data_IF_712098885046
#
_entry.id   IF_712098885046
#
_cell.length_a   1.000
_cell.length_b   1.000
_cell.length_c   1.000
_cell.angle_alpha   90.00
_cell.angle_beta   90.00
_cell.angle_gamma   90.00
#
_symmetry.space_group_name_H-M   'P 1'
#
loop_
_entity.id
_entity.type
_entity.pdbx_description
1 polymer ?
#
# COMPACT_ATOMS: atom_id res chain seq x y z
N UNK A 1 -38.71 40.85 -1.85
CA UNK A 1 -38.50 39.42 -2.11
C UNK A 1 -38.05 38.58 -2.97
N UNK A 2 -36.84 37.83 -3.34
CA UNK A 2 -35.99 37.79 -2.40
C UNK A 2 -34.32 37.30 -3.44
N UNK A 3 -33.80 38.02 -3.04
CA UNK A 3 -32.36 38.51 -4.15
C UNK A 3 -31.34 36.48 -4.33
N UNK A 4 -31.06 36.11 -5.12
CA UNK A 4 -30.41 35.11 -5.65
C UNK A 4 -28.70 35.72 -5.08
N UNK A 5 -27.91 35.28 -4.21
CA UNK A 5 -26.95 35.20 -3.21
C UNK A 5 -26.11 34.09 -4.73
N UNK A 6 -24.87 34.78 -5.77
CA UNK A 6 -24.10 34.38 -6.49
C UNK A 6 -23.10 33.86 -5.55
N UNK A 7 -22.88 32.35 -4.91
CA UNK A 7 -21.66 32.27 -4.23
C UNK A 7 -20.14 32.73 -4.90
N UNK A 8 -19.05 33.88 -4.52
CA UNK A 8 -17.94 34.09 -4.75
C UNK A 8 -17.52 32.95 -4.17
N UNK A 9 -16.79 32.24 -5.81
CA UNK A 9 -15.40 31.49 -5.68
C UNK A 9 -14.20 31.64 -4.82
N UNK A 10 -13.41 31.88 -3.95
CA UNK A 10 -12.93 32.44 -3.10
C UNK A 10 -11.46 31.84 -4.18
N UNK A 11 -10.77 32.47 -4.70
CA UNK A 11 -9.19 31.91 -5.29
C UNK A 11 -8.82 32.26 -3.91
N UNK A 12 -8.15 30.63 -4.09
CA UNK A 12 -7.24 30.26 -3.13
C UNK A 12 -5.94 30.47 -3.61
N UNK A 13 -5.10 30.94 -2.76
CA UNK A 13 -3.37 31.44 -3.62
C UNK A 13 -3.06 30.17 -4.46
N UNK A 14 -2.47 30.09 -4.90
CA UNK A 14 -2.15 29.50 -6.31
C UNK A 14 -0.44 29.68 -6.06
N UNK A 15 -0.07 30.47 -5.14
CA UNK A 15 1.15 30.83 -4.67
C UNK A 15 1.98 29.55 -3.99
N UNK A 16 1.24 28.98 -2.86
CA UNK A 16 1.57 27.68 -2.12
C UNK A 16 1.73 26.47 -3.07
N UNK A 17 1.20 26.23 -4.03
CA UNK A 17 1.12 25.47 -4.81
C UNK A 17 2.61 25.42 -6.05
N UNK A 18 3.10 26.48 -6.23
CA UNK A 18 4.56 26.51 -7.14
C UNK A 18 5.38 26.35 -6.81
N UNK A 19 5.85 26.34 -5.31
CA UNK A 19 6.39 25.71 -3.84
C UNK A 19 6.76 24.29 -3.98
N UNK A 20 5.29 23.71 -4.41
CA UNK A 20 5.60 22.42 -4.05
C UNK A 20 6.41 21.71 -5.27
N UNK A 21 7.05 22.16 -6.46
CA UNK A 21 7.17 21.46 -7.77
C UNK A 21 8.57 22.20 -8.37
N UNK A 22 9.29 23.39 -7.94
CA UNK A 22 10.42 23.33 -8.01
C UNK A 22 11.52 22.89 -7.31
N UNK A 23 11.48 21.09 -7.22
CA UNK A 23 12.51 20.82 -6.81
C UNK A 23 13.70 20.53 -7.78
N UNK A 24 13.72 21.67 -8.63
CA UNK A 24 15.24 21.99 -8.92
C UNK A 24 15.85 22.43 -8.51
N UNK A 25 17.65 22.43 -8.07
CA UNK A 25 18.45 22.78 -7.31
C UNK A 25 18.67 24.61 -7.29
N UNK A 26 17.33 25.04 -6.64
CA UNK A 26 17.38 26.57 -6.20
C UNK A 26 17.49 26.42 -4.92
N UNK A 27 18.60 26.96 -4.45
CA UNK A 27 18.68 27.60 -3.13
C UNK A 27 17.95 28.88 -2.52
N UNK A 28 16.81 28.12 -2.30
CA UNK A 28 15.71 29.16 -1.18
C UNK A 28 15.69 28.94 0.02
N UNK A 29 16.05 29.94 0.51
CA UNK A 29 16.37 30.27 2.03
C UNK A 29 14.62 30.06 2.74
N UNK A 30 14.76 29.42 3.51
CA UNK A 30 13.33 29.50 4.35
C UNK A 30 13.83 29.74 5.89
N UNK A 31 13.17 30.61 5.85
CA UNK A 31 12.42 31.49 7.02
C UNK A 31 12.53 30.52 8.47
N UNK A 32 13.16 30.43 9.82
CA UNK A 32 12.34 29.91 10.71
C UNK A 32 11.07 30.05 11.19
N UNK A 33 10.62 28.84 11.45
CA UNK A 33 9.39 28.69 12.71
C UNK A 33 9.46 27.71 13.63
N UNK A 34 9.11 28.27 14.79
CA UNK A 34 9.16 27.51 16.35
C UNK A 34 9.03 26.57 16.64
N UNK A 35 9.82 25.48 17.09
CA UNK A 35 9.94 24.69 17.62
C UNK A 35 8.63 23.91 18.56
N UNK A 36 8.30 22.63 17.89
CA UNK A 36 7.47 22.07 18.45
C UNK A 36 7.98 20.74 19.36
N UNK A 37 7.57 21.04 20.52
CA UNK A 37 8.66 19.87 21.75
C UNK A 37 8.57 18.46 21.42
N UNK A 38 9.44 18.05 21.60
CA UNK A 38 9.38 16.04 21.33
C UNK A 38 9.93 15.36 22.39
N UNK A 39 9.10 14.72 23.13
CA UNK A 39 10.09 13.94 23.91
C UNK A 39 10.25 12.61 24.22
N UNK A 40 11.93 12.38 24.73
CA UNK A 40 12.68 11.20 24.06
C UNK A 40 12.91 10.12 24.78
N UNK A 41 12.67 9.30 24.20
CA UNK A 41 13.65 7.79 25.31
C UNK A 41 13.92 7.14 24.00
N UNK A 42 15.20 7.10 23.86
CA UNK A 42 16.06 5.59 23.97
C UNK A 42 17.50 5.84 23.34
N UNK A 43 18.42 5.20 24.32
CA UNK A 43 19.38 4.39 24.42
C UNK A 43 20.56 5.16 23.45
N UNK A 44 21.60 5.62 24.14
CA UNK A 44 22.91 5.71 23.64
C UNK A 44 23.57 4.41 23.63
N UNK A 45 24.49 4.30 22.55
CA UNK A 45 25.59 3.18 22.07
C UNK A 45 26.79 3.74 21.59
N UNK A 46 28.03 4.41 22.57
CA UNK A 46 29.10 4.78 22.16
C UNK A 46 29.83 3.79 21.38
N UNK A 47 30.55 4.33 20.39
CA UNK A 47 31.65 3.25 19.43
C UNK A 47 32.36 3.60 18.46
N UNK A 48 33.17 5.27 18.33
CA UNK A 48 33.48 5.19 17.27
C UNK A 48 34.59 4.49 16.28
N UNK A 49 34.56 4.00 15.33
CA UNK A 49 35.15 4.02 14.65
C UNK A 49 35.16 5.01 12.77
N UNK A 50 36.35 5.75 12.72
CA UNK A 50 36.30 7.25 12.07
C UNK A 50 37.02 6.23 10.45
N UNK A 51 36.03 5.72 10.12
CA UNK A 51 36.48 5.34 8.60
C UNK A 51 36.62 6.58 7.54
N UNK A 52 37.68 6.78 6.87
CA UNK A 52 37.71 7.93 5.80
C UNK A 52 36.99 7.47 4.85
N UNK A 53 35.47 8.49 4.58
CA UNK A 53 35.06 8.04 3.29
C UNK A 53 35.67 8.44 1.64
N UNK A 54 35.16 7.48 1.36
CA UNK A 54 35.87 7.57 -0.44
C UNK A 54 35.50 8.78 -1.28
N UNK A 55 36.01 9.88 -1.46
CA UNK A 55 34.87 11.21 -1.83
C UNK A 55 34.45 10.88 -3.20
N UNK A 56 34.56 9.75 -4.22
CA UNK A 56 34.17 9.62 -5.24
C UNK A 56 33.06 8.48 -5.18
N UNK A 57 32.55 7.67 -4.07
CA UNK A 57 31.45 7.16 -4.36
C UNK A 57 29.75 8.17 -4.23
N UNK A 58 29.32 8.23 -5.38
CA UNK A 58 28.12 8.93 -5.61
C UNK A 58 27.09 8.18 -4.27
N UNK A 59 26.57 9.51 -3.53
CA UNK A 59 25.59 8.55 -2.38
C UNK A 59 23.98 8.05 -2.97
N UNK A 60 24.22 7.21 -3.81
CA UNK A 60 23.28 6.58 -4.03
C UNK A 60 21.97 5.55 -3.33
N UNK A 61 20.98 5.94 -3.08
CA UNK A 61 20.36 5.56 -2.03
C UNK A 61 19.80 4.11 -2.66
N UNK A 62 19.49 3.46 -3.83
CA UNK A 62 18.96 2.44 -3.76
C UNK A 62 19.93 1.38 -4.10
N UNK A 63 21.17 1.53 -4.41
CA UNK A 63 22.23 0.55 -4.60
C UNK A 63 22.99 0.28 -3.84
N UNK A 64 24.07 1.32 -3.01
CA UNK A 64 25.12 1.01 -1.82
C UNK A 64 25.05 0.56 -0.38
N UNK A 65 23.55 1.07 0.23
CA UNK A 65 23.54 -0.02 1.54
C UNK A 65 22.69 -1.25 1.22
N UNK A 66 22.32 -1.86 0.46
CA UNK A 66 21.69 -2.90 -0.10
C UNK A 66 23.02 -3.65 -0.86
N UNK A 67 23.77 -2.91 -1.91
CA UNK A 67 25.12 -4.12 -2.84
C UNK A 67 25.50 -3.64 -1.53
N UNK A 68 25.57 -5.21 -1.08
CA UNK A 68 26.71 -6.28 -0.27
C UNK A 68 26.81 -6.38 -2.04
N UNK A 69 28.48 -6.93 -2.21
CA UNK A 69 28.59 -7.51 -3.29
C UNK A 69 27.52 -9.30 -3.67
N UNK A 70 26.70 -9.78 -2.96
CA UNK A 70 25.70 -10.76 -2.56
C UNK A 70 24.35 -10.31 -2.80
N UNK A 71 24.37 -9.44 -3.00
CA UNK A 71 22.52 -8.98 -3.09
C UNK A 71 22.06 -9.26 -4.73
N UNK A 72 20.65 -9.63 -4.63
CA UNK A 72 20.20 -10.08 -5.66
C UNK A 72 19.16 -9.87 -5.84
N UNK A 73 19.43 -7.96 -5.31
CA UNK A 73 18.16 -7.18 -5.63
C UNK A 73 18.59 -6.41 -7.21
N UNK A 74 17.70 -6.34 -8.28
CA UNK A 74 17.64 -5.86 -9.68
C UNK A 74 17.50 -4.73 -8.96
N UNK A 75 18.16 -3.41 -10.34
CA UNK A 75 17.92 -2.26 -10.42
C UNK A 75 16.26 -1.74 -10.37
N UNK A 76 15.80 -0.80 -9.87
CA UNK A 76 14.63 0.08 -10.06
C UNK A 76 14.31 -0.15 -11.61
N UNK A 77 15.08 0.21 -12.30
CA UNK A 77 14.58 0.39 -14.08
C UNK A 77 14.24 -1.48 -14.86
N UNK A 78 14.99 -1.86 -14.43
CA UNK A 78 15.17 -3.93 -14.24
C UNK A 78 13.39 -3.79 -13.79
N UNK A 79 13.48 -3.80 -12.62
CA UNK A 79 12.27 -4.13 -11.88
C UNK A 79 10.96 -2.91 -12.61
N UNK A 80 10.82 -1.95 -12.68
CA UNK A 80 9.39 -0.96 -14.01
C UNK A 80 9.13 -2.06 -14.81
N UNK A 81 10.86 -2.33 -15.92
CA UNK A 81 10.73 -2.64 -16.97
C UNK A 81 9.51 -3.93 -17.35
N UNK A 82 10.14 -4.90 -15.92
CA UNK A 82 9.02 -6.41 -16.08
C UNK A 82 8.22 -6.17 -15.63
N UNK A 83 7.65 -5.30 -14.78
CA UNK A 83 6.38 -4.59 -14.75
C UNK A 83 5.66 -3.53 -15.53
N UNK A 84 6.59 -3.26 -16.33
CA UNK A 84 5.48 -2.56 -17.61
C UNK A 84 4.95 -1.06 -17.04
N UNK A 85 5.92 -0.76 -16.42
CA UNK A 85 6.01 1.19 -15.34
C UNK A 85 7.19 1.68 -15.94
N UNK A 86 6.62 3.30 -15.62
CA UNK A 86 7.76 3.78 -16.09
C UNK A 86 8.95 4.11 -14.84
N UNK A 87 9.76 3.83 -14.72
CA UNK A 87 11.19 3.37 -13.74
C UNK A 87 10.88 4.61 -13.04
N UNK A 88 11.39 5.05 -12.09
CA UNK A 88 11.43 6.19 -10.91
C UNK A 88 12.59 7.20 -10.90
N UNK A 89 12.50 7.89 -11.17
CA UNK A 89 13.65 9.14 -11.32
C UNK A 89 15.07 8.83 -10.15
N UNK A 90 15.91 8.92 -11.04
CA UNK A 90 17.24 8.64 -10.17
C UNK A 90 17.40 10.05 -9.05
N UNK A 91 17.54 9.71 -7.52
CA UNK A 91 18.08 10.88 -6.51
C UNK A 91 18.38 10.42 -5.63
N UNK A 92 19.38 11.32 -5.10
CA UNK A 92 20.14 11.29 -4.08
C UNK A 92 19.02 10.92 -2.68
N UNK A 93 20.48 10.58 -1.45
CA UNK A 93 19.77 10.16 -0.64
C UNK A 93 18.46 11.37 0.41
N UNK A 94 19.51 12.89 -0.23
CA UNK A 94 19.33 14.08 0.81
C UNK A 94 17.57 14.69 -0.23
N UNK A 95 17.80 14.20 -1.60
CA UNK A 95 16.52 14.77 -2.66
C UNK A 95 15.24 13.67 -1.93
N UNK A 96 15.41 12.31 -1.62
CA UNK A 96 14.76 11.55 -1.46
C UNK A 96 13.94 11.85 -0.14
N UNK A 97 15.06 12.42 0.95
CA UNK A 97 14.71 12.69 2.51
C UNK A 97 13.92 14.07 2.91
N UNK A 98 14.55 14.93 1.49
CA UNK A 98 13.79 16.14 1.71
C UNK A 98 12.39 16.17 1.11
N UNK A 99 12.13 15.51 0.12
CA UNK A 99 10.95 15.25 -0.78
C UNK A 99 9.70 14.33 0.27
N UNK A 100 10.29 13.93 1.15
CA UNK A 100 9.70 12.77 2.36
C UNK A 100 9.10 13.96 3.88
N UNK A 101 10.52 14.75 3.83
CA UNK A 101 10.15 15.83 4.97
C UNK A 101 8.90 16.83 4.31
N UNK A 102 9.33 16.93 3.25
CA UNK A 102 7.86 18.29 2.72
C UNK A 102 6.48 17.63 2.31
N UNK A 103 6.48 16.51 2.30
CA UNK A 103 5.16 15.88 2.14
C UNK A 103 4.72 15.99 3.35
N UNK A 104 5.31 15.44 4.47
CA UNK A 104 4.58 15.05 5.35
C UNK A 104 4.18 16.09 5.87
N UNK A 105 4.91 17.24 5.59
CA UNK A 105 4.96 18.87 6.11
C UNK A 105 3.33 19.19 5.99
N UNK A 106 3.33 18.99 4.44
CA UNK A 106 2.03 18.83 3.67
C UNK A 106 0.77 18.54 3.73
N UNK A 107 1.40 17.39 4.69
CA UNK A 107 -0.08 15.94 4.74
C UNK A 107 -1.44 16.75 5.55
N UNK A 108 -0.86 17.58 6.51
CA UNK A 108 -1.82 18.33 7.77
C UNK A 108 -2.48 19.26 6.93
N UNK A 109 -1.02 20.02 6.14
CA UNK A 109 -2.15 21.25 5.36
C UNK A 109 -3.51 20.67 4.40
N UNK A 110 -3.18 19.38 3.46
CA UNK A 110 -3.48 18.84 2.72
C UNK A 110 -5.14 18.62 3.16
N UNK A 111 -4.97 17.80 4.43
CA UNK A 111 -6.39 17.23 5.39
C UNK A 111 -6.45 18.32 6.71
N UNK A 112 -6.15 19.61 6.14
CA UNK A 112 -6.82 20.52 7.49
C UNK A 112 -8.94 20.98 7.60
N UNK A 113 -9.11 20.72 6.35
CA UNK A 113 -10.59 20.48 6.33
C UNK A 113 -10.68 19.03 5.94
N UNK A 114 -9.91 18.33 6.69
CA UNK A 114 -11.12 16.74 6.05
C UNK A 114 -11.73 16.26 7.22
N UNK A 115 -12.63 15.92 6.85
CA UNK A 115 -13.63 15.36 8.33
C UNK A 115 -13.74 13.95 7.99
N UNK A 116 -13.15 13.25 7.12
CA UNK A 116 -12.87 11.44 6.92
C UNK A 116 -11.32 11.84 7.59
N UNK A 117 -10.81 12.56 7.89
CA UNK A 117 -9.04 12.43 8.37
C UNK A 117 -9.20 11.51 10.07
N UNK A 118 -8.24 9.89 9.65
CA UNK A 118 -7.87 9.98 10.87
C UNK A 118 -6.95 10.55 11.88
N UNK A 119 -6.82 10.43 12.95
CA UNK A 119 -6.35 10.86 13.94
C UNK A 119 -4.76 11.19 14.13
N UNK A 120 -4.00 9.62 13.51
CA UNK A 120 -2.95 9.16 13.34
C UNK A 120 -2.00 8.69 12.42
N UNK A 121 -2.83 8.57 11.21
CA UNK A 121 -1.86 7.31 9.76
C UNK A 121 -1.47 8.55 8.71
N UNK A 122 -0.25 9.14 9.65
CA UNK A 122 0.18 10.15 8.50
C UNK A 122 0.99 9.40 7.49
N UNK A 123 0.91 8.17 7.66
CA UNK A 123 1.72 6.84 5.96
C UNK A 123 0.86 6.60 5.57
N UNK A 124 0.10 5.97 5.91
CA UNK A 124 -1.19 5.77 5.31
C UNK A 124 -2.22 6.91 4.75
N UNK A 125 -1.90 8.13 4.81
CA UNK A 125 -2.55 9.04 4.16
C UNK A 125 -1.65 9.40 3.33
N UNK A 126 -0.24 9.25 3.46
CA UNK A 126 0.91 9.89 2.44
C UNK A 126 0.84 8.40 1.37
N UNK A 127 0.80 7.23 1.49
CA UNK A 127 0.40 6.23 0.89
C UNK A 127 -0.69 6.29 -0.12
N UNK A 128 -1.90 6.82 0.63
CA UNK A 128 -3.49 7.20 -0.49
C UNK A 128 -2.99 8.55 -1.33
N UNK A 129 -2.20 9.66 -0.90
CA UNK A 129 -1.85 10.76 -2.13
C UNK A 129 -1.02 10.01 -3.30
N UNK A 130 0.03 9.12 -3.00
CA UNK A 130 0.79 8.32 -3.91
C UNK A 130 0.49 7.38 -4.19
N UNK A 131 -1.00 6.52 -4.30
CA UNK A 131 -1.55 5.53 -4.97
C UNK A 131 -2.71 6.61 -6.13
N UNK A 132 -2.89 7.75 -5.30
CA UNK A 132 -3.96 8.93 -6.28
C UNK A 132 -2.65 9.33 -7.31
N UNK A 133 -1.81 9.69 -6.79
CA UNK A 133 -0.72 10.18 -8.08
C UNK A 133 -0.52 9.24 -8.79
N UNK A 134 -0.28 7.89 -9.10
CA UNK A 134 -0.12 6.75 -9.69
C UNK A 134 -1.87 6.88 -10.47
N UNK A 135 -2.09 5.94 -9.54
CA UNK A 135 -3.86 5.52 -9.91
C UNK A 135 -4.62 6.81 -11.20
N UNK A 136 -4.14 7.96 -11.06
CA UNK A 136 -4.69 8.82 -11.90
C UNK A 136 -4.05 9.09 -13.51
N UNK A 137 -2.82 8.61 -13.80
CA UNK A 137 -2.04 8.00 -14.50
C UNK A 137 -2.41 7.06 -15.89
N UNK A 138 -3.24 6.93 -16.97
CA UNK A 138 -4.14 6.08 -17.32
C UNK A 138 -3.08 5.53 -18.23
N UNK A 139 -2.02 5.86 -18.63
CA UNK A 139 -0.82 4.81 -19.22
C UNK A 139 0.01 4.02 -18.33
N UNK A 140 -0.43 4.40 -16.83
CA UNK A 140 0.32 3.69 -15.67
C UNK A 140 -0.88 1.75 -15.95
N UNK A 141 -0.26 1.19 -15.73
CA UNK A 141 -0.74 -0.46 -15.23
C UNK A 141 -1.58 -0.47 -14.12
N UNK A 142 -1.74 0.50 -13.00
CA UNK A 142 -2.03 0.50 -11.74
C UNK A 142 -3.39 1.83 -11.49
N UNK A 143 -3.54 2.58 -13.11
CA UNK A 143 -4.73 3.31 -13.14
C UNK A 143 -5.98 2.38 -12.59
N UNK A 144 -6.39 3.61 -11.81
CA UNK A 144 -7.63 2.69 -11.00
C UNK A 144 -9.04 3.26 -11.40
N UNK A 145 -8.91 4.37 -12.63
CA UNK A 145 -10.63 5.25 -12.97
C UNK A 145 -10.82 6.78 -11.65
N UNK A 146 -9.85 6.83 -10.96
CA UNK A 146 -10.42 7.84 -9.96
C UNK A 146 -10.49 7.25 -8.71
N UNK A 147 -10.57 6.39 -8.43
CA UNK A 147 -10.77 5.67 -7.21
C UNK A 147 -9.82 6.12 -6.11
N UNK A 148 -8.69 6.16 -6.03
CA UNK A 148 -7.87 6.99 -5.07
C UNK A 148 -7.92 8.55 -5.15
N UNK A 149 -8.43 9.20 -6.04
CA UNK A 149 -8.50 10.48 -6.08
C UNK A 149 -9.75 10.78 -5.64
N UNK A 150 -10.86 9.96 -5.18
CA UNK A 150 -12.18 10.47 -4.94
C UNK A 150 -12.20 9.34 -3.07
N UNK A 151 -10.75 9.26 -2.70
CA UNK A 151 -10.71 9.16 -1.54
C UNK A 151 -10.05 10.60 -0.80
N UNK A 152 -9.70 11.79 -1.68
CA UNK A 152 -8.96 12.48 -1.43
C UNK A 152 -9.55 13.98 -1.21
N UNK A 153 -9.58 15.04 0.03
CA UNK A 153 -10.07 15.47 0.35
C UNK A 153 -10.96 16.64 -0.86
N UNK A 154 -11.90 17.45 -0.61
CA UNK A 154 -12.67 17.93 -1.72
C UNK A 154 -11.54 19.02 -2.51
N UNK A 155 -11.21 20.09 -1.30
CA UNK A 155 -10.71 20.99 -1.65
C UNK A 155 -9.28 21.48 -1.99
N UNK A 156 -8.45 19.90 -1.84
CA UNK A 156 -7.23 20.06 -1.95
C UNK A 156 -6.94 18.80 -3.23
N UNK A 157 -7.56 17.95 -3.63
CA UNK A 157 -7.47 16.74 -4.58
C UNK A 157 -7.28 17.40 -6.19
N UNK A 158 -7.76 18.84 -6.23
CA UNK A 158 -7.69 19.05 -7.88
C UNK A 158 -5.80 19.42 -7.79
N UNK A 159 -5.16 19.65 -6.78
CA UNK A 159 -3.33 19.24 -7.14
C UNK A 159 -2.96 18.11 -7.72
N UNK A 160 -3.42 17.24 -7.81
CA UNK A 160 -3.03 16.59 -8.66
C UNK A 160 -3.28 16.44 -9.97
N UNK A 161 -4.02 17.38 -10.73
CA UNK A 161 -3.69 18.54 -11.80
C UNK A 161 -2.43 18.74 -12.43
N UNK A 162 -1.75 18.94 -11.21
CA UNK A 162 -0.20 19.48 -11.54
C UNK A 162 0.75 18.01 -11.30
N UNK A 163 0.41 16.71 -10.97
CA UNK A 163 1.23 15.56 -10.96
C UNK A 163 2.05 15.61 -12.16
N UNK A 164 2.16 16.49 -13.29
CA UNK A 164 3.33 15.93 -13.79
C UNK A 164 4.72 16.72 -13.66
N UNK A 165 4.30 17.51 -12.53
CA UNK A 165 5.37 18.51 -11.62
C UNK A 165 5.72 17.36 -10.47
N UNK A 166 5.07 16.83 -10.05
CA UNK A 166 5.55 15.94 -8.89
C UNK A 166 6.35 14.64 -9.43
N UNK A 167 7.96 14.98 -8.64
CA UNK A 167 8.78 13.50 -9.15
C UNK A 167 8.24 12.56 -8.95
N UNK A 168 8.83 11.65 -9.60
CA UNK A 168 8.61 10.35 -9.63
C UNK A 168 9.57 9.54 -9.20
N UNK A 169 9.44 10.08 -7.60
CA UNK A 169 9.99 9.27 -6.57
C UNK A 169 9.02 8.33 -5.79
N UNK A 170 8.63 8.41 -4.40
CA UNK A 170 7.63 7.76 -3.41
C UNK A 170 6.40 7.27 -4.68
N UNK A 171 5.92 7.93 -5.05
CA UNK A 171 4.79 7.36 -5.96
C UNK A 171 5.11 6.58 -6.88
N UNK A 172 6.20 6.34 -7.28
CA UNK A 172 6.83 5.31 -8.50
C UNK A 172 7.00 3.96 -7.86
N UNK A 173 7.58 4.29 -6.21
CA UNK A 173 7.89 3.12 -5.57
C UNK A 173 6.19 2.42 -5.00
N UNK A 174 5.74 3.14 -4.90
CA UNK A 174 3.60 2.47 -4.55
C UNK A 174 3.41 2.04 -6.04
N UNK A 175 3.33 2.74 -6.76
CA UNK A 175 3.25 1.84 -7.97
C UNK A 175 4.04 1.22 -8.58
N UNK A 176 5.39 0.52 -8.26
CA UNK A 176 5.76 -1.12 -8.77
C UNK A 176 4.88 -1.86 -7.71
N UNK A 177 5.02 -1.42 -6.59
CA UNK A 177 4.35 -3.00 -5.70
C UNK A 177 3.08 -2.32 -5.93
N UNK A 178 2.27 -2.03 -6.10
CA UNK A 178 0.41 -1.81 -6.30
C UNK A 178 0.47 -2.93 -7.66
N UNK A 179 1.57 -2.37 -8.62
CA UNK A 179 1.06 -2.99 -10.05
C UNK A 179 2.12 -4.48 -9.79
N UNK A 180 2.86 -4.75 -9.14
CA UNK A 180 3.41 -6.65 -8.68
C UNK A 180 2.07 -6.91 -8.41
N UNK A 181 1.53 -6.75 -7.19
CA UNK A 181 0.29 -7.57 -6.42
C UNK A 181 -1.13 -7.38 -7.25
N UNK A 182 -1.58 -6.36 -8.24
CA UNK A 182 -2.00 -6.72 -9.28
C UNK A 182 -2.28 -7.24 -10.21
N UNK A 183 -1.37 -7.91 -10.57
CA UNK A 183 -0.38 -8.67 -12.31
C UNK A 183 -0.78 -10.62 -11.14
N UNK A 184 -0.24 -10.01 -9.97
CA UNK A 184 0.02 -11.49 -9.23
C UNK A 184 -1.53 -11.70 -8.92
N UNK A 185 -2.34 -11.34 -8.66
CA UNK A 185 -3.74 -11.80 -8.54
C UNK A 185 -4.43 -11.84 -9.70
N UNK A 186 -3.93 -11.27 -10.99
CA UNK A 186 -4.59 -11.96 -11.85
C UNK A 186 -4.45 -12.95 -12.86
N UNK A 187 -3.02 -13.25 -12.50
CA UNK A 187 -2.19 -14.23 -12.93
C UNK A 187 -3.06 -15.32 -12.24
N UNK A 188 -2.96 -15.71 -10.71
CA UNK A 188 -3.60 -16.27 -9.64
C UNK A 188 -5.42 -16.90 -10.17
N UNK A 189 -5.87 -15.69 -10.38
CA UNK A 189 -7.27 -15.70 -11.04
C UNK A 189 -7.57 -16.45 -12.17
N UNK A 190 -6.39 -16.68 -13.38
CA UNK A 190 -6.59 -16.65 -14.47
C UNK A 190 -6.42 -18.65 -14.64
N UNK A 191 -5.27 -19.11 -13.57
CA UNK A 191 -4.94 -20.28 -13.45
C UNK A 191 -6.22 -21.18 -12.47
N UNK A 192 -7.34 -20.32 -11.71
CA UNK A 192 -8.09 -20.94 -10.97
C UNK A 192 -9.05 -21.42 -11.74
N UNK A 193 -9.77 -22.66 -11.80
CA UNK A 193 -11.21 -23.33 -12.62
C UNK A 193 -12.19 -22.03 -12.19
N UNK A 194 -12.86 -21.96 -13.48
CA UNK A 194 -13.94 -21.09 -13.59
C UNK A 194 -15.00 -21.37 -12.73
N UNK A 195 -15.26 -22.36 -12.58
CA UNK A 195 -16.23 -22.84 -11.03
C UNK A 195 -15.97 -22.49 -9.86
N UNK A 196 -14.81 -22.20 -9.79
CA UNK A 196 -14.40 -21.62 -8.23
C UNK A 196 -14.83 -20.42 -7.78
N UNK A 197 -14.98 -19.77 -6.87
CA UNK A 197 -15.51 -18.52 -6.09
C UNK A 197 -14.05 -18.19 -5.66
N UNK A 198 -13.51 -16.70 -6.01
CA UNK A 198 -12.61 -16.29 -5.46
C UNK A 198 -12.69 -15.06 -4.44
N UNK A 199 -11.86 -15.41 -2.70
CA UNK A 199 -12.08 -14.46 -1.92
C UNK A 199 -10.46 -13.62 -1.82
N UNK A 200 -10.81 -12.69 -1.96
CA UNK A 200 -9.73 -12.01 -1.98
C UNK A 200 -9.32 -11.47 -0.18
N UNK A 201 -8.33 -11.88 0.55
CA UNK A 201 -7.99 -11.06 1.75
C UNK A 201 -7.05 -9.84 1.83
N UNK A 202 -7.25 -9.11 1.98
CA UNK A 202 -5.75 -8.34 2.23
C UNK A 202 -5.73 -7.79 3.83
N UNK A 203 -4.78 -8.27 4.22
CA UNK A 203 -3.68 -8.16 5.46
C UNK A 203 -3.11 -6.57 6.07
N UNK A 204 -3.20 -5.65 6.10
CA UNK A 204 -3.09 -4.55 6.75
C UNK A 204 -3.69 -3.54 5.70
N UNK A 205 -4.57 -3.70 4.85
CA UNK A 205 -5.13 -2.91 3.89
C UNK A 205 -4.45 -1.44 3.98
N UNK A 206 -4.92 -0.93 5.01
CA UNK A 206 -4.46 0.91 5.33
C UNK A 206 -5.89 1.09 4.32
N UNK A 207 -5.31 2.34 3.71
CA UNK A 207 -6.17 3.04 2.87
C UNK A 207 -6.19 2.85 0.92
N UNK A 208 -6.02 1.31 0.87
CA UNK A 208 -5.77 0.57 -0.72
C UNK A 208 -7.30 0.48 -0.89
N UNK A 209 -7.28 0.70 -2.17
CA UNK A 209 -8.73 0.17 -3.15
C UNK A 209 -8.38 -0.89 -3.78
N UNK A 210 -7.37 -1.79 -3.50
CA UNK A 210 -6.90 -3.03 -4.70
C UNK A 210 -8.51 -4.02 -4.17
N UNK A 211 -9.08 -3.97 -2.95
CA UNK A 211 -10.05 -4.40 -3.45
C UNK A 211 -11.51 -4.54 -3.99
N UNK A 212 -11.98 -2.92 -3.58
CA UNK A 212 -13.00 -2.22 -4.61
C UNK A 212 -12.22 -2.79 -6.32
N UNK A 213 -11.50 -2.38 -6.49
CA UNK A 213 -10.48 -2.43 -8.21
C UNK A 213 -10.84 -3.91 -8.44
N UNK A 214 -10.87 -4.92 -7.52
CA UNK A 214 -10.76 -6.26 -8.01
C UNK A 214 -11.88 -6.78 -8.68
N UNK A 215 -12.82 -6.18 -7.17
CA UNK A 215 -14.46 -6.67 -7.41
C UNK A 215 -15.36 -5.90 -8.75
N UNK A 216 -15.01 -4.90 -8.86
CA UNK A 216 -15.35 -4.28 -10.15
C UNK A 216 -14.72 -4.28 -11.55
N UNK A 217 -13.94 -5.44 -11.26
CA UNK A 217 -13.30 -6.14 -12.71
C UNK A 217 -13.66 -7.21 -12.40
N UNK A 218 -14.35 -7.83 -11.51
CA UNK A 218 -14.66 -9.04 -11.21
C UNK A 218 -14.20 -10.11 -11.49
N UNK A 219 -13.15 -9.70 -10.97
CA UNK A 219 -11.84 -10.63 -10.87
C UNK A 219 -11.60 -11.21 -9.70
N UNK A 220 -13.11 -10.99 -8.48
CA UNK A 220 -13.12 -12.04 -7.06
C UNK A 220 -14.71 -11.55 -6.97
N UNK A 221 -14.56 -12.66 -6.06
CA UNK A 221 -16.19 -12.53 -5.37
C UNK A 221 -16.57 -11.75 -4.93
N UNK A 222 -15.56 -11.96 -3.56
CA UNK A 222 -15.95 -11.16 -2.40
C UNK A 222 -14.26 -10.52 -1.79
N UNK A 223 -13.97 -9.31 -1.36
CA UNK A 223 -13.12 -9.02 -0.27
C UNK A 223 -13.43 -8.96 1.02
N UNK A 224 -12.77 -9.07 1.69
CA UNK A 224 -12.35 -8.79 3.27
C UNK A 224 -10.54 -8.36 3.55
N UNK A 225 -10.88 -7.34 4.38
CA UNK A 225 -10.04 -6.34 4.84
C UNK A 225 -9.63 -6.38 6.12
N UNK A 226 -8.91 -7.00 6.66
CA UNK A 226 -8.15 -6.53 7.99
C UNK A 226 -7.11 -5.60 7.66
N UNK A 227 -7.49 -5.06 9.35
CA UNK A 227 -6.19 -3.88 9.94
C UNK A 227 -6.95 -3.23 11.18
N UNK A 228 -6.25 -2.40 12.19
CA UNK A 228 -6.48 -1.77 13.19
C UNK A 228 -7.58 -1.74 13.01
N UNK A 229 -8.04 -1.09 14.21
CA UNK A 229 -9.64 -0.65 14.85
C UNK A 229 -9.91 0.57 14.08
N UNK A 230 -9.13 1.87 14.50
CA UNK A 230 -9.00 3.03 13.90
C UNK A 230 -8.56 3.07 12.53
N UNK A 231 -7.65 2.40 11.75
CA UNK A 231 -7.55 2.50 10.10
C UNK A 231 -8.87 1.76 9.83
N UNK A 232 -9.46 0.83 10.31
CA UNK A 232 -10.82 0.66 9.69
C UNK A 232 -12.25 1.46 10.25
N UNK A 233 -12.31 1.91 11.32
CA UNK A 233 -12.67 3.20 11.21
C UNK A 233 -12.91 4.60 10.36
N UNK A 234 -11.56 4.89 10.17
CA UNK A 234 -11.18 5.66 8.86
C UNK A 234 -11.27 5.24 7.79
N UNK A 235 -10.92 4.20 7.59
CA UNK A 235 -11.68 3.64 6.22
C UNK A 235 -13.12 3.62 5.80
N UNK A 236 -13.93 3.10 6.71
CA UNK A 236 -14.92 3.71 6.94
C UNK A 236 -15.42 4.58 6.18
N UNK A 237 -14.90 6.01 6.72
CA UNK A 237 -15.29 7.29 6.91
C UNK A 237 -15.29 7.61 5.20
N UNK A 238 -13.74 7.22 4.66
CA UNK A 238 -13.47 7.36 3.64
C UNK A 238 -14.11 6.60 2.47
N UNK A 239 -14.80 5.61 2.75
CA UNK A 239 -15.62 4.81 1.92
C UNK A 239 -16.94 5.74 1.85
N UNK A 240 -17.63 5.93 3.22
CA UNK A 240 -18.77 7.32 2.90
C UNK A 240 -18.47 8.44 2.11
N UNK A 241 -17.59 8.56 1.71
CA UNK A 241 -17.15 10.08 1.23
C UNK A 241 -16.66 9.34 -0.50
N UNK A 242 -16.40 7.83 -0.70
CA UNK A 242 -16.58 7.13 -1.93
C UNK A 242 -17.96 6.90 -2.15
N UNK A 243 -18.43 6.73 -1.72
CA UNK A 243 -20.31 6.17 -2.17
C UNK A 243 -20.98 7.53 -2.04
N UNK A 244 -19.88 8.27 -1.49
CA UNK A 244 -21.04 9.61 -1.99
C UNK A 244 -20.70 10.17 -3.39
N UNK A 245 -19.86 9.86 -3.82
CA UNK A 245 -18.75 10.24 -5.32
C UNK A 245 -19.08 9.11 -6.73
N UNK A 246 -19.84 8.14 -6.24
CA UNK A 246 -19.39 6.66 -6.55
C UNK A 246 -20.78 5.98 -6.13
N UNK A 247 -22.18 6.34 -6.29
CA UNK A 247 -23.19 5.53 -5.49
C UNK A 247 -23.11 4.52 -6.06
N UNK A 248 -23.40 3.69 -7.70
CA UNK A 248 -23.50 2.43 -8.03
C UNK A 248 -22.34 1.56 -6.44
N UNK A 249 -21.68 1.84 -6.02
CA UNK A 249 -20.74 1.03 -5.95
C UNK A 249 -21.71 0.90 -3.89
N UNK A 250 -22.40 1.56 -3.86
CA UNK A 250 -23.63 1.12 -2.70
C UNK A 250 -24.89 0.65 -2.91
N UNK A 251 -25.22 0.84 -4.37
CA UNK A 251 -26.26 -0.29 -4.90
C UNK A 251 -25.70 -1.66 -5.19
N UNK A 252 -24.76 -1.95 -5.43
CA UNK A 252 -24.29 -3.75 -5.09
C UNK A 252 -24.29 -4.05 -4.13
N UNK A 253 -24.36 -3.79 -3.08
CA UNK A 253 -25.31 -4.31 -1.70
C UNK A 253 -26.70 -4.81 -1.59
N UNK A 254 -28.07 -4.89 -2.22
CA UNK A 254 -28.97 -5.14 -2.84
C UNK A 254 -29.75 -6.00 -3.79
N UNK A 255 -28.74 -6.44 -4.55
CA UNK A 255 -28.86 -7.14 -5.57
C UNK A 255 -27.62 -7.82 -6.15
N UNK A 256 -27.35 -9.49 -5.78
CA UNK A 256 -26.28 -9.78 -6.58
C UNK A 256 -24.79 -9.73 -6.87
N UNK A 257 -23.83 -9.56 -6.37
CA UNK A 257 -22.48 -9.65 -5.83
C UNK A 257 -22.36 -8.91 -7.27
N UNK A 258 -22.19 -7.59 -7.69
CA UNK A 258 -22.10 -6.94 -9.28
C UNK A 258 -21.49 -5.77 -8.47
N UNK A 259 -20.03 -5.74 -7.68
CA UNK A 259 -19.42 -4.55 -7.41
C UNK A 259 -19.49 -4.23 -5.48
N UNK A 260 -19.03 -4.14 -4.91
CA UNK A 260 -18.97 -4.05 -3.44
C UNK A 260 -18.03 -2.90 -2.93
N UNK A 261 -18.42 -2.67 -1.52
CA UNK A 261 -17.10 -2.19 -0.69
C UNK A 261 -16.82 -3.99 0.06
N UNK A 262 -15.66 -3.66 0.37
CA UNK A 262 -14.97 -4.56 0.70
C UNK A 262 -15.52 -4.75 1.92
N UNK A 263 -15.63 -6.02 2.94
CA UNK A 263 -15.81 -6.66 4.65
C UNK A 263 -14.39 -6.20 4.98
N UNK A 264 -14.99 -5.18 6.04
CA UNK A 264 -13.93 -4.51 6.90
C UNK A 264 -13.56 -4.94 8.55
N UNK A 265 -12.64 -5.56 8.89
CA UNK A 265 -12.25 -6.66 10.06
C UNK A 265 -12.16 -5.81 10.76
N UNK A 266 -11.77 -5.55 11.82
CA UNK A 266 -10.78 -4.74 12.56
C UNK A 266 -9.68 -5.96 13.39
N UNK A 267 -8.49 -6.33 12.76
CA UNK A 267 -7.88 -6.94 13.71
C UNK A 267 -6.37 -6.38 14.08
N UNK A 268 -5.40 -6.67 15.04
CA UNK A 268 -3.98 -6.35 15.79
C UNK A 268 -3.34 -7.68 15.16
N UNK A 269 -2.66 -7.37 14.65
CA UNK A 269 -1.82 -8.67 13.98
C UNK A 269 -0.52 -8.85 14.23
N UNK A 270 -0.43 -8.04 15.60
CA UNK A 270 0.70 -8.53 17.24
C UNK A 270 -0.11 -9.46 17.92
N UNK A 271 -1.30 -9.66 17.82
CA UNK A 271 -2.09 -10.77 18.33
C UNK A 271 -2.59 -12.03 17.59
N UNK A 272 -1.62 -12.83 16.89
CA UNK A 272 -1.93 -13.57 16.20
C UNK A 272 -3.00 -14.84 16.21
N UNK A 273 -2.97 -14.95 17.73
CA UNK A 273 -4.39 -16.12 18.28
C UNK A 273 -5.80 -14.88 17.58
N UNK A 274 -5.80 -13.55 17.98
CA UNK A 274 -7.41 -13.36 17.53
C UNK A 274 -7.16 -13.02 15.69
N UNK A 275 -5.97 -12.90 14.91
CA UNK A 275 -5.78 -13.02 13.42
C UNK A 275 -6.26 -14.25 13.55
N UNK A 276 -5.87 -15.11 14.02
CA UNK A 276 -6.18 -17.07 13.69
C UNK A 276 -7.84 -17.27 13.39
N UNK A 277 -8.39 -16.58 15.00
CA UNK A 277 -9.74 -16.61 15.01
C UNK A 277 -11.02 -15.93 13.96
N UNK A 278 -10.27 -14.89 13.75
CA UNK A 278 -10.72 -13.79 12.67
C UNK A 278 -10.93 -14.70 11.31
N UNK A 279 -9.88 -15.32 10.64
CA UNK A 279 -9.63 -15.63 9.60
C UNK A 279 -10.71 -17.04 9.78
N UNK A 280 -10.13 -17.96 10.68
CA UNK A 280 -11.42 -19.11 10.79
C UNK A 280 -12.65 -18.53 10.20
N UNK A 281 -13.12 -17.75 11.00
CA UNK A 281 -14.74 -16.95 11.15
C UNK A 281 -14.86 -16.54 9.68
N UNK A 282 -13.85 -15.76 9.12
CA UNK A 282 -14.60 -14.98 7.44
C UNK A 282 -14.27 -15.97 6.70
N UNK A 283 -13.37 -17.41 6.89
CA UNK A 283 -13.06 -18.35 5.91
C UNK A 283 -14.67 -19.59 6.09
N UNK A 284 -14.34 -20.03 7.51
CA UNK A 284 -15.50 -20.66 7.75
C UNK A 284 -16.26 -20.32 7.68
N UNK A 285 -17.48 -19.25 7.84
CA UNK A 285 -18.29 -19.19 7.97
C UNK A 285 -19.31 -18.94 6.27
N UNK A 286 -18.14 -19.20 5.28
CA UNK A 286 -18.84 -19.65 3.84
C UNK A 286 -19.28 -20.69 3.42
N UNK A 287 -18.24 -21.59 4.07
CA UNK A 287 -18.36 -23.19 3.53
C UNK A 287 -19.27 -23.50 4.72
N UNK A 288 -19.80 -22.96 5.50
CA UNK A 288 -20.91 -23.79 5.85
C UNK A 288 -22.20 -23.27 6.02
N UNK A 289 -22.42 -22.06 5.17
CA UNK A 289 -23.48 -21.65 4.56
C UNK A 289 -24.27 -22.74 3.51
N UNK A 290 -25.36 -23.57 4.14
CA UNK A 290 -25.99 -24.74 3.02
C UNK A 290 -26.31 -24.55 2.02
N UNK A 291 -26.40 -23.17 1.68
CA UNK A 291 -26.76 -22.54 -0.14
C UNK A 291 -26.04 -22.53 -0.85
N UNK A 292 -24.63 -22.38 -0.44
CA UNK A 292 -23.47 -22.23 -1.45
C UNK A 292 -22.33 -23.49 -1.17
N UNK A 293 -23.01 -24.33 -2.67
CA UNK A 293 -21.95 -25.59 -2.99
C UNK A 293 -20.66 -25.18 -3.50
N UNK A 294 -20.47 -23.60 -3.83
CA UNK A 294 -19.16 -23.72 -4.75
C UNK A 294 -17.81 -23.88 -3.59
N UNK A 295 -16.82 -24.72 -4.13
CA UNK A 295 -15.81 -24.31 -4.08
C UNK A 295 -14.95 -22.92 -4.01
N UNK A 296 -14.18 -22.52 -3.16
CA UNK A 296 -13.25 -20.89 -2.80
C UNK A 296 -12.33 -21.46 -2.97
N UNK A 297 -11.80 -20.34 -3.55
CA UNK A 297 -9.75 -20.42 -3.49
C UNK A 297 -9.38 -18.72 -3.08
N UNK A 298 -8.83 -19.18 -1.90
CA UNK A 298 -8.69 -17.99 -1.29
C UNK A 298 -7.31 -17.42 -1.48
N UNK A 299 -7.44 -15.89 -2.20
CA UNK A 299 -5.87 -15.24 -1.91
C UNK A 299 -5.36 -13.82 -0.82
N UNK A 300 -4.48 -14.38 -0.45
CA UNK A 300 -3.69 -13.25 1.07
C UNK A 300 -3.20 -12.75 0.23
N UNK A 301 -3.29 -11.28 0.72
CA UNK A 301 -2.25 -9.93 0.33
C UNK A 301 -1.58 -9.19 1.45
N UNK A 302 -0.55 -8.95 1.58
CA UNK A 302 0.19 -8.46 2.56
C UNK A 302 0.91 -6.92 1.87
N UNK A 303 0.79 -6.15 1.95
CA UNK A 303 1.65 -4.98 1.09
C UNK A 303 2.23 -3.90 1.93
N UNK A 304 3.25 -3.74 2.71
CA UNK A 304 4.02 -3.07 3.52
C UNK A 304 2.94 -2.74 5.47
N UNK A 305 2.67 -4.07 5.07
CA UNK A 305 2.38 -4.23 7.34
C UNK A 305 3.26 -4.85 7.86
N UNK A 306 4.25 -6.16 7.42
CA UNK A 306 4.79 -7.02 7.68
C UNK A 306 5.99 -6.15 8.45
N UNK A 307 6.43 -4.65 8.12
CA UNK A 307 7.74 -3.96 8.32
C UNK A 307 7.48 -3.41 9.77
N UNK A 308 6.25 -3.51 9.99
CA UNK A 308 5.78 -2.52 11.35
C UNK A 308 5.82 -3.58 12.60
N UNK A 309 5.51 -5.08 12.19
CA UNK A 309 4.67 -5.77 13.18
C UNK A 309 6.51 -5.96 14.15
N UNK A 310 6.16 -6.77 15.59
CA UNK A 310 7.12 -7.04 16.06
C UNK A 310 8.05 -8.55 15.60
N UNK A 311 9.11 -8.41 15.81
CA UNK A 311 9.39 -9.92 15.49
C UNK A 311 9.28 -11.07 15.41
N UNK A 312 9.48 -11.97 14.19
CA UNK A 312 8.41 -13.36 14.62
C UNK A 312 7.25 -13.54 14.16
N UNK A 313 6.50 -12.16 14.59
CA UNK A 313 5.00 -12.22 13.63
C UNK A 313 5.15 -12.35 12.28
N UNK A 314 5.47 -11.35 11.03
CA UNK A 314 5.78 -12.07 9.55
C UNK A 314 5.33 -13.69 9.47
N UNK A 315 6.30 -14.03 10.30
CA UNK A 315 6.45 -15.91 9.96
C UNK A 315 4.85 -16.69 10.62
N UNK A 316 4.82 -15.70 11.74
CA UNK A 316 3.70 -16.27 12.09
C UNK A 316 2.07 -16.03 11.42
N UNK A 317 2.44 -15.04 11.06
CA UNK A 317 1.21 -14.62 10.12
C UNK A 317 0.85 -15.73 8.59
N UNK A 318 2.11 -15.93 8.01
CA UNK A 318 2.20 -16.65 6.95
C UNK A 318 1.72 -18.54 7.54
N UNK A 319 2.44 -18.72 8.42
CA UNK A 319 1.90 -20.33 8.68
C UNK A 319 0.09 -19.92 8.56
N UNK A 320 -0.27 -18.73 9.93
CA UNK A 320 -1.54 -18.77 10.66
C UNK A 320 -2.58 -18.83 8.66
N UNK A 321 -1.86 -18.14 7.98
CA UNK A 321 -2.41 -18.24 6.80
C UNK A 321 -2.64 -19.34 6.14
N UNK A 322 -1.93 -20.34 6.03
CA UNK A 322 -1.88 -21.50 5.19
C UNK A 322 -2.70 -22.77 6.49
N UNK A 323 -2.63 -22.19 7.92
CA UNK A 323 -3.20 -23.32 8.78
C UNK A 323 -4.53 -23.25 8.48
N UNK A 324 -5.42 -21.92 8.39
CA UNK A 324 -6.39 -21.95 8.74
C UNK A 324 -7.03 -22.51 6.75
N UNK A 325 -6.58 -22.10 6.10
CA UNK A 325 -7.08 -22.80 4.73
C UNK A 325 -7.37 -24.66 4.88
N UNK A 326 -5.88 -24.75 5.21
CA UNK A 326 -5.56 -26.48 5.56
C UNK A 326 -6.74 -26.83 6.47
N UNK A 327 -7.51 -26.23 7.86
CA UNK A 327 -7.96 -26.56 8.00
C UNK A 327 -9.59 -26.14 7.68
N UNK A 328 -9.69 -25.73 6.94
CA UNK A 328 -11.07 -25.00 6.47
C UNK A 328 -10.85 -26.55 4.68
N UNK A 329 -10.25 -27.12 4.34
CA UNK A 329 -9.82 -27.62 3.41
C UNK A 329 -10.12 -27.12 1.77
N UNK A 330 -9.32 -26.06 1.61
CA UNK A 330 -9.73 -24.43 1.27
C UNK A 330 -8.70 -24.38 0.14
N UNK A 331 -8.32 -24.61 -0.86
CA UNK A 331 -7.01 -23.88 -1.84
C UNK A 331 -6.78 -22.69 -1.49
N UNK A 332 -5.39 -22.08 -1.59
CA UNK A 332 -5.29 -20.46 -1.06
C UNK A 332 -3.98 -20.34 -2.37
N UNK A 333 -4.18 -18.85 -2.23
CA UNK A 333 -2.38 -18.46 -2.56
C UNK A 333 -2.14 -17.17 -1.82
N UNK A 334 -0.97 -17.09 -1.97
CA UNK A 334 -0.81 -15.79 -1.02
C UNK A 334 -0.03 -14.76 -2.17
N UNK A 335 0.19 -13.52 -1.80
CA UNK A 335 1.05 -12.37 -2.69
C UNK A 335 1.27 -11.48 -1.51
N UNK A 336 2.34 -11.49 -2.17
CA UNK A 336 3.46 -10.06 -1.00
C UNK A 336 3.81 -9.05 -1.75
N UNK A 337 4.52 -8.02 -0.74
CA UNK A 337 5.08 -7.11 -1.58
C UNK A 337 5.52 -6.11 -0.38
N UNK A 338 6.69 -6.66 0.66
CA UNK A 338 6.87 -6.33 1.99
C UNK A 338 8.52 -6.79 2.39
N UNK A 339 8.18 -6.42 3.64
CA UNK A 339 9.53 -6.81 4.25
C UNK A 339 9.64 -8.05 5.21
N UNK A 340 10.18 -9.12 4.43
CA UNK A 340 10.44 -10.32 5.31
C UNK A 340 11.84 -10.17 6.44
N UNK A 341 11.40 -10.37 7.69
CA UNK A 341 13.17 -9.63 8.32
C UNK A 341 13.86 -10.80 8.18
N UNK A 342 14.10 -11.90 8.00
CA UNK A 342 14.77 -12.91 8.07
C UNK A 342 15.50 -13.46 6.49
N UNK A 343 15.07 -12.39 5.65
CA UNK A 343 15.40 -12.71 4.33
C UNK A 343 15.91 -11.56 3.98
N UNK A 344 17.59 -11.46 4.35
CA UNK A 344 18.45 -10.23 4.13
C UNK A 344 18.53 -10.19 2.53
N UNK A 345 18.13 -8.60 2.15
CA UNK A 345 19.13 -8.73 0.64
C UNK A 345 18.72 -9.13 -0.38
N UNK A 346 17.32 -9.42 0.25
CA UNK A 346 16.73 -9.98 -1.93
C UNK A 346 16.68 -11.69 -1.95
N UNK A 347 17.57 -12.29 -1.09
CA UNK A 347 17.82 -13.71 -0.86
C UNK A 347 16.48 -14.77 -1.41
N UNK A 348 16.73 -15.16 -2.46
CA UNK A 348 16.00 -15.76 -2.96
C UNK A 348 15.69 -17.71 -2.40
N UNK A 349 16.80 -18.09 -1.93
CA UNK A 349 16.87 -19.65 -1.13
C UNK A 349 16.36 -19.55 0.64
N UNK A 350 16.85 -18.09 1.00
CA UNK A 350 16.21 -17.72 2.52
C UNK A 350 14.81 -17.94 2.09
N UNK A 351 14.19 -16.90 1.00
CA UNK A 351 12.95 -16.60 0.93
C UNK A 351 12.20 -17.93 0.54
N UNK A 352 12.59 -18.65 -0.11
CA UNK A 352 11.87 -20.34 -0.42
C UNK A 352 11.83 -20.61 1.16
N UNK A 353 12.68 -21.00 1.90
CA UNK A 353 12.85 -21.62 3.27
C UNK A 353 12.23 -20.88 4.49
N UNK A 354 11.52 -19.04 3.95
CA UNK A 354 10.70 -18.92 4.93
C UNK A 354 9.15 -19.63 4.58
N UNK A 355 8.92 -18.92 3.36
CA UNK A 355 7.57 -19.42 2.77
C UNK A 355 7.60 -21.39 3.11
N UNK A 356 8.55 -21.62 2.54
CA UNK A 356 7.79 -23.08 3.01
C UNK A 356 7.99 -23.61 4.70
N UNK A 357 8.69 -23.12 5.55
CA UNK A 357 8.19 -22.72 7.03
C UNK A 357 6.90 -22.16 7.24
N UNK A 358 6.40 -21.59 6.35
CA UNK A 358 4.99 -21.18 6.50
C UNK A 358 4.25 -21.67 5.48
N UNK A 359 3.95 -23.04 5.13
CA UNK A 359 3.45 -23.43 4.62
C UNK A 359 2.85 -23.52 3.24
N UNK A 360 3.91 -22.76 2.63
CA UNK A 360 3.77 -22.15 1.27
C UNK A 360 4.68 -22.16 0.31
N UNK A 361 4.45 -22.33 -1.44
CA UNK A 361 4.88 -23.28 -2.04
C UNK A 361 5.47 -21.33 -3.33
N UNK A 362 6.10 -21.40 -2.95
CA UNK A 362 7.28 -19.85 -4.27
C UNK A 362 6.77 -20.07 -5.65
N UNK A 363 6.21 -19.69 -6.39
CA UNK A 363 5.46 -19.49 -7.75
C UNK A 363 6.39 -18.42 -8.20
N UNK A 364 6.68 -17.25 -7.61
CA UNK A 364 7.17 -16.41 -8.67
C UNK A 364 7.91 -15.25 -7.29
N UNK A 365 9.14 -14.35 -7.65
CA UNK A 365 10.13 -13.80 -6.98
C UNK A 365 10.27 -12.66 -7.76
N UNK A 366 10.57 -11.39 -7.39
CA UNK A 366 11.01 -10.40 -7.53
C UNK A 366 10.94 -9.20 -7.11
N UNK A 367 12.09 -9.53 -6.11
CA UNK A 367 12.85 -8.66 -5.15
C UNK A 367 12.55 -7.33 -5.62
N UNK A 368 12.84 -5.92 -4.86
CA UNK A 368 12.92 -4.87 -5.46
C UNK A 368 13.73 -3.73 -4.42
N UNK A 369 14.78 -2.66 -4.77
CA UNK A 369 15.37 -1.85 -4.05
C UNK A 369 14.05 -1.01 -3.04
N UNK A 370 14.32 -0.62 -1.68
CA UNK A 370 13.54 -0.57 -0.52
C UNK A 370 13.19 -1.31 0.40
N UNK A 371 12.35 -0.37 1.48
CA UNK A 371 12.16 -0.86 2.76
C UNK A 371 11.25 -2.55 2.61
N UNK A 372 10.00 -2.13 1.72
CA UNK A 372 9.30 -3.82 1.38
C UNK A 372 10.08 -3.59 0.15
N UNK A 373 10.85 -4.87 0.12
CA UNK A 373 11.94 -5.37 -0.59
C UNK A 373 10.96 -6.33 -1.21
N UNK A 374 11.23 -7.58 -0.64
CA UNK A 374 9.98 -8.61 -1.45
C UNK A 374 9.34 -8.56 -2.00
N UNK A 375 8.76 -9.25 -3.33
CA UNK A 375 7.64 -9.10 -4.15
C UNK A 375 7.17 -10.70 -4.62
N UNK A 376 6.28 -11.20 -3.95
CA UNK A 376 6.22 -12.60 -4.17
C UNK A 376 5.07 -13.41 -4.40
N UNK A 377 4.86 -14.20 -5.29
CA UNK A 377 3.37 -14.93 -5.11
C UNK A 377 4.22 -16.88 -4.54
N UNK A 378 2.95 -16.99 -4.08
CA UNK A 378 3.20 -18.59 -3.93
C UNK A 378 1.50 -18.95 -3.76
N UNK A 379 1.65 -20.48 -3.61
CA UNK A 379 0.60 -21.29 -3.13
C UNK A 379 0.70 -22.39 -2.50
#
# INVERSE_FOLDING_TARGET
AGKMLTSEAKSFPAIVVLVFFTCADTSLAFLPVPNASFCPCRGSVDGSELQQENPNKTNEIRGSKYNRSDSSIPSPEVVAQRLNIRPTRQASKKTWLRAMKIHKRLLPLLHSLDQCKPADSSLNLACLWWKALAGSDKSSPVYDEGLSYDLLPSGFRNILKLRKLYPRLHHANVELRTAYLDNAIEDIVKGIDGEKKIQLICMGAGYDLRGIKMLERKLVDDVVELDLMEVVDAKKRLFGRLVRRRPWLNAAKNDSNEGGLPTLVPSDFNNIQDVKEKLRKVIMGRSSSTRDTNEWHTIFTFEGVMIYLDDGVPSALLEVASDVLKDGIIDGSLVLADRLENVPGGDKDLGIKELESGGWTLKDWCPKPGLARHMLSAE
#
